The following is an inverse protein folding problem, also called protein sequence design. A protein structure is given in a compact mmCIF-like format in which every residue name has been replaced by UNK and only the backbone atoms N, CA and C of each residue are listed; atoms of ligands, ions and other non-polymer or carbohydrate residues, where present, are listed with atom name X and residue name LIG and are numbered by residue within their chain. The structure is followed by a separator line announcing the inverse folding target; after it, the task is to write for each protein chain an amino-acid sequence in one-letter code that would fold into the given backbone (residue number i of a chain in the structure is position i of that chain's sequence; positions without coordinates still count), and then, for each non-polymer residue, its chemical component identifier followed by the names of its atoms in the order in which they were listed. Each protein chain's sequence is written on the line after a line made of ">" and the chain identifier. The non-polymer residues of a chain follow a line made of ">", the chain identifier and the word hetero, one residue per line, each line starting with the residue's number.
data_IF_921521284477
#
_entry.id   IF_921521284477
#
_cell.length_a   1.000
_cell.length_b   1.000
_cell.length_c   1.000
_cell.angle_alpha   90.00
_cell.angle_beta   90.00
_cell.angle_gamma   90.00
#
_symmetry.space_group_name_H-M   'P 1'
#
loop_
_entity.id
_entity.type
_entity.pdbx_description
1 polymer ?
#
# COMPACT_ATOMS: atom_id res chain seq x y z
N UNK A 1 -47.72 -31.44 22.71
CA UNK A 1 -47.11 -31.55 21.13
C UNK A 1 -45.98 -29.92 20.68
N UNK A 2 -45.06 -29.84 19.89
CA UNK A 2 -44.28 -30.90 19.30
C UNK A 2 -43.19 -29.89 19.21
N UNK A 3 -42.02 -30.88 20.39
CA UNK A 3 -40.79 -31.56 19.70
C UNK A 3 -39.47 -30.42 19.24
N UNK A 4 -38.19 -30.57 20.17
CA UNK A 4 -36.69 -30.59 19.23
C UNK A 4 -36.94 -30.50 18.11
N UNK A 5 -36.03 -29.63 17.67
CA UNK A 5 -35.15 -30.02 16.86
C UNK A 5 -33.66 -29.02 16.69
N UNK A 6 -33.05 -30.44 17.35
CA UNK A 6 -31.31 -30.15 17.09
C UNK A 6 -30.91 -30.24 15.40
N UNK A 7 -30.24 -29.41 15.27
CA UNK A 7 -28.98 -29.78 14.01
C UNK A 7 -28.07 -28.18 14.76
N UNK A 8 -26.82 -28.08 15.37
CA UNK A 8 -25.70 -29.02 15.14
C UNK A 8 -25.07 -28.59 13.89
N UNK A 9 -24.37 -28.24 13.84
CA UNK A 9 -23.09 -28.44 13.02
C UNK A 9 -22.37 -26.61 12.47
N UNK A 10 -21.74 -25.77 13.76
CA UNK A 10 -20.45 -25.18 12.93
C UNK A 10 -19.37 -24.69 14.73
N UNK A 11 -19.21 -26.52 14.94
CA UNK A 11 -18.22 -25.77 16.32
C UNK A 11 -16.78 -26.82 15.34
N UNK A 12 -16.82 -25.71 14.14
CA UNK A 12 -15.34 -26.49 13.46
C UNK A 12 -14.24 -24.80 13.88
N UNK A 13 -13.32 -24.66 14.84
CA UNK A 13 -12.37 -24.39 15.02
C UNK A 13 -12.13 -22.99 14.79
N UNK A 14 -12.32 -22.42 15.78
CA UNK A 14 -12.13 -21.00 15.90
C UNK A 14 -10.46 -20.64 16.60
N UNK A 15 -9.77 -22.14 16.06
CA UNK A 15 -8.18 -21.35 15.87
C UNK A 15 -8.45 -21.05 14.50
N UNK A 16 -9.11 -19.62 14.64
CA UNK A 16 -9.02 -18.78 13.23
C UNK A 16 -7.62 -18.74 13.23
N UNK A 17 -7.17 -18.90 12.42
CA UNK A 17 -5.64 -18.31 11.89
C UNK A 17 -5.99 -17.09 11.28
N UNK A 18 -5.08 -16.39 11.93
CA UNK A 18 -5.03 -14.68 11.46
C UNK A 18 -5.69 -14.82 10.32
N UNK A 19 -6.26 -13.55 8.68
CA UNK A 19 -5.80 -13.30 8.10
C UNK A 19 -4.31 -13.17 7.77
N UNK A 20 -4.00 -12.58 8.41
CA UNK A 20 -2.45 -12.36 8.50
C UNK A 20 -1.34 -13.79 8.65
N UNK A 21 -2.05 -14.80 9.05
CA UNK A 21 -1.13 -16.07 9.30
C UNK A 21 -1.71 -17.01 7.90
N UNK A 22 -2.96 -16.48 7.33
CA UNK A 22 -3.57 -17.32 6.36
C UNK A 22 -2.48 -16.92 4.88
N UNK A 23 -2.46 -15.84 5.21
CA UNK A 23 -1.15 -14.75 3.82
C UNK A 23 0.69 -15.44 3.98
N UNK A 24 0.90 -15.70 5.66
CA UNK A 24 2.14 -15.69 5.45
C UNK A 24 2.31 -17.66 5.19
N UNK A 25 1.21 -18.65 5.52
CA UNK A 25 1.09 -20.14 5.15
C UNK A 25 1.24 -19.67 3.34
N UNK A 26 0.80 -18.69 2.37
CA UNK A 26 1.04 -18.72 1.05
C UNK A 26 2.56 -18.50 0.94
N UNK A 27 3.70 -17.93 2.00
CA UNK A 27 4.82 -17.50 1.87
C UNK A 27 5.63 -18.57 2.04
N UNK A 28 7.02 -19.07 1.26
CA UNK A 28 8.04 -19.97 1.92
C UNK A 28 8.21 -20.19 3.13
N UNK A 29 8.12 -19.04 4.46
CA UNK A 29 8.41 -19.35 5.54
C UNK A 29 7.84 -19.83 6.41
N UNK A 30 8.49 -21.25 7.03
CA UNK A 30 7.55 -22.29 7.88
C UNK A 30 7.32 -22.28 9.48
N UNK A 31 6.43 -21.79 9.94
CA UNK A 31 6.57 -21.56 11.46
C UNK A 31 7.70 -22.03 12.20
N UNK A 32 8.20 -23.48 12.17
CA UNK A 32 9.81 -23.93 12.60
C UNK A 32 10.91 -22.75 12.82
N UNK A 33 10.78 -22.03 11.64
CA UNK A 33 12.40 -21.00 11.32
C UNK A 33 12.25 -20.05 12.45
N UNK A 34 13.65 -19.96 13.06
CA UNK A 34 13.44 -18.69 13.69
C UNK A 34 13.33 -16.73 12.68
N UNK A 35 13.27 -16.81 11.58
CA UNK A 35 12.88 -15.84 10.68
C UNK A 35 11.35 -15.60 11.00
N UNK A 36 10.49 -16.72 11.19
CA UNK A 36 8.96 -16.49 10.88
C UNK A 36 8.37 -15.03 11.69
N UNK A 37 9.03 -15.21 13.10
CA UNK A 37 8.45 -13.69 13.52
C UNK A 37 9.27 -12.67 13.03
N UNK A 38 10.05 -12.81 12.32
CA UNK A 38 10.22 -11.45 11.91
C UNK A 38 9.75 -11.04 10.50
N UNK A 39 9.36 -12.27 9.58
CA UNK A 39 8.27 -11.70 8.45
C UNK A 39 7.32 -11.23 9.25
N UNK A 40 6.30 -12.27 9.86
CA UNK A 40 5.32 -11.76 10.25
C UNK A 40 5.27 -10.60 10.62
N UNK A 41 6.13 -9.88 11.35
CA UNK A 41 6.22 -8.19 12.11
C UNK A 41 6.42 -7.28 10.64
N UNK A 42 7.00 -7.49 9.67
CA UNK A 42 6.98 -6.90 8.49
C UNK A 42 5.78 -7.22 7.53
N UNK A 43 5.03 -8.09 7.61
CA UNK A 43 3.93 -7.91 6.53
C UNK A 43 2.95 -7.45 7.63
N UNK A 44 2.98 -7.17 8.60
CA UNK A 44 1.78 -6.62 9.64
C UNK A 44 1.60 -5.18 9.53
N UNK A 45 3.23 -4.89 9.53
CA UNK A 45 3.29 -3.13 9.34
C UNK A 45 2.91 -2.78 7.91
N UNK A 46 3.79 -3.69 7.22
CA UNK A 46 3.38 -3.31 5.79
C UNK A 46 1.98 -3.08 5.59
N UNK A 47 1.28 -4.26 5.47
CA UNK A 47 -0.77 -3.83 5.69
C UNK A 47 -0.83 -2.75 5.97
N UNK A 48 -0.40 -2.66 7.55
CA UNK A 48 -0.43 -1.60 8.47
C UNK A 48 -0.38 0.07 7.46
N UNK A 49 0.83 0.13 6.63
CA UNK A 49 0.67 1.05 6.27
C UNK A 49 0.14 1.61 5.11
N UNK A 50 -0.14 0.42 4.33
CA UNK A 50 -1.12 0.00 2.88
C UNK A 50 -2.31 0.51 3.50
N UNK A 51 -2.63 0.37 4.98
CA UNK A 51 -4.12 0.57 5.08
C UNK A 51 -4.03 2.54 5.60
N UNK A 52 -3.00 2.57 6.28
CA UNK A 52 -2.85 3.97 6.66
C UNK A 52 -3.08 4.80 5.57
N UNK A 53 -1.85 4.40 4.27
CA UNK A 53 -2.17 4.83 3.01
C UNK A 53 -3.88 5.05 2.40
N UNK A 54 -4.56 5.99 2.90
CA UNK A 54 -5.69 6.57 2.38
C UNK A 54 -5.72 7.45 0.87
N UNK A 55 -4.70 7.01 0.42
CA UNK A 55 -4.70 7.65 -0.87
C UNK A 55 -5.42 6.85 -2.25
N UNK A 56 -5.79 6.20 -1.71
CA UNK A 56 -7.05 4.85 -2.62
C UNK A 56 -7.46 5.80 -3.04
N UNK A 57 -8.28 6.69 -2.56
CA UNK A 57 -9.24 7.67 -3.04
C UNK A 57 -9.45 9.46 -3.65
N UNK A 58 -8.43 9.77 -3.12
CA UNK A 58 -7.82 10.97 -4.36
C UNK A 58 -8.20 10.10 -5.96
N UNK A 59 -9.31 10.63 -6.42
CA UNK A 59 -9.27 10.61 -7.92
C UNK A 59 -8.68 11.48 -8.07
N UNK A 60 -7.18 10.91 -8.95
CA UNK A 60 -6.01 11.34 -9.26
C UNK A 60 -6.96 13.16 -9.85
N UNK A 61 -6.96 14.16 -9.54
CA UNK A 61 -7.96 15.36 -9.81
C UNK A 61 -6.84 15.48 -11.09
N UNK A 62 -7.62 15.41 -12.60
CA UNK A 62 -6.49 15.48 -13.63
C UNK A 62 -5.89 16.93 -13.55
N UNK A 63 -6.90 17.90 -13.36
CA UNK A 63 -6.69 19.27 -12.78
C UNK A 63 -5.81 19.70 -12.12
N UNK A 64 -5.47 19.25 -11.17
CA UNK A 64 -4.47 19.08 -9.97
C UNK A 64 -3.50 18.63 -10.73
N UNK A 65 -3.21 17.50 -11.41
CA UNK A 65 -2.14 17.55 -11.94
C UNK A 65 -1.47 18.25 -13.34
N UNK A 66 -2.63 18.60 -13.93
CA UNK A 66 -2.06 19.52 -15.00
C UNK A 66 -1.78 21.03 -14.77
N UNK A 67 -2.56 21.42 -13.58
CA UNK A 67 -2.06 23.15 -12.56
C UNK A 67 -0.31 22.42 -11.94
N UNK A 68 -0.31 21.32 -11.82
CA UNK A 68 1.57 20.53 -11.36
C UNK A 68 2.66 20.92 -12.34
N UNK A 69 1.71 20.23 -13.23
CA UNK A 69 2.40 20.25 -14.95
C UNK A 69 2.96 21.84 -15.48
N UNK A 70 1.45 22.54 -15.07
CA UNK A 70 1.83 24.23 -15.73
C UNK A 70 3.05 24.84 -14.80
N UNK A 71 3.06 24.50 -13.35
CA UNK A 71 3.95 25.50 -12.64
C UNK A 71 5.47 24.88 -12.66
N UNK A 72 5.71 23.56 -13.08
CA UNK A 72 6.86 22.76 -12.80
C UNK A 72 7.37 23.21 -14.41
N UNK A 73 6.48 23.37 -15.14
CA UNK A 73 7.03 24.05 -16.70
C UNK A 73 7.45 25.25 -16.85
N UNK A 74 6.94 26.51 -15.58
CA UNK A 74 7.60 27.12 -15.73
C UNK A 74 8.70 27.70 -15.44
N UNK A 75 9.18 27.24 -14.15
CA UNK A 75 10.32 26.94 -13.47
C UNK A 75 11.30 26.23 -14.34
N UNK A 76 11.40 25.33 -14.82
CA UNK A 76 11.86 24.33 -16.44
C UNK A 76 12.28 25.77 -17.18
N UNK A 77 11.06 26.11 -17.78
CA UNK A 77 11.31 27.45 -19.18
C UNK A 77 12.44 28.52 -18.16
N UNK A 78 12.01 29.14 -17.32
CA UNK A 78 12.53 30.38 -16.39
C UNK A 78 14.18 29.36 -15.76
N UNK A 79 14.39 28.41 -16.01
CA UNK A 79 15.95 27.79 -15.50
C UNK A 79 16.62 27.94 -17.01
N UNK A 80 16.12 27.38 -18.11
CA UNK A 80 16.09 27.39 -19.26
C UNK A 80 16.69 28.26 -19.88
N UNK A 81 15.80 29.48 -20.14
CA UNK A 81 16.06 31.20 -20.48
C UNK A 81 17.21 31.26 -19.85
N UNK A 82 17.53 31.00 -18.23
CA UNK A 82 18.66 31.76 -17.22
C UNK A 82 19.70 30.95 -18.11
N UNK A 83 19.92 29.67 -18.19
CA UNK A 83 20.93 28.95 -18.87
C UNK A 83 21.45 29.38 -20.57
N UNK A 84 20.04 29.64 -21.20
CA UNK A 84 20.70 29.97 -22.40
C UNK A 84 21.36 31.67 -22.68
N UNK A 85 21.01 32.53 -21.95
CA UNK A 85 21.32 33.57 -21.27
C UNK A 85 22.44 33.53 -21.20
N UNK A 86 23.23 32.66 -19.95
CA UNK A 86 24.46 32.97 -19.50
C UNK A 86 25.50 32.08 -20.66
N UNK A 87 25.23 31.05 -21.35
CA UNK A 87 25.74 30.72 -22.34
C UNK A 87 25.73 31.47 -23.90
N UNK A 88 24.75 32.47 -24.06
CA UNK A 88 25.27 33.33 -25.30
C UNK A 88 26.07 34.41 -25.04
N UNK A 89 26.26 34.75 -23.56
CA UNK A 89 27.38 35.63 -22.92
C UNK A 89 28.23 35.06 -22.59
N UNK A 90 28.78 33.55 -22.89
CA UNK A 90 30.20 33.24 -22.62
C UNK A 90 30.85 32.68 -24.12
N UNK A 91 30.00 33.31 -25.20
CA UNK A 91 30.55 33.17 -26.38
C UNK A 91 31.35 34.68 -27.30
#
# INVERSE_FOLDING_TARGET
>A
MVAKNQTANADKNIQATSLLDQVMEQTRFKPDNEDYSIAQRGIAEFISEMLKSDNADTVVNKNLIDEMIVRLDEKLVIKWMKFCTMKNSKK
#
